data_IF_621179597131
#
_entry.id   IF_621179597131
#
_cell.length_a   1.000
_cell.length_b   1.000
_cell.length_c   1.000
_cell.angle_alpha   90.00
_cell.angle_beta   90.00
_cell.angle_gamma   90.00
#
_symmetry.space_group_name_H-M   'P 1'
#
loop_
_entity.id
_entity.type
_entity.pdbx_description
1 polymer ?
#
# COMPACT_ATOMS: atom_id res chain seq x y z
N UNK A 1 -2.20 11.45 -0.43
CA UNK A 1 -2.69 10.75 0.46
C UNK A 1 -3.69 9.90 0.29
N UNK A 2 -3.83 8.79 0.38
CA UNK A 2 -4.81 7.93 0.36
C UNK A 2 -5.26 6.95 1.86
N UNK A 3 -6.88 7.21 2.19
CA UNK A 3 -7.27 6.61 3.29
C UNK A 3 -7.24 5.12 3.23
N UNK A 4 -7.21 4.56 3.55
CA UNK A 4 -7.64 2.79 3.37
C UNK A 4 -8.15 2.53 4.74
N UNK A 5 -9.33 1.35 4.97
CA UNK A 5 -9.72 0.65 6.01
C UNK A 5 -8.89 -0.15 6.71
N UNK A 6 -8.40 -0.93 7.19
CA UNK A 6 -7.89 -1.85 7.57
C UNK A 6 -8.81 -3.42 6.91
N UNK A 7 -9.50 -3.78 6.98
CA UNK A 7 -10.24 -4.20 6.27
C UNK A 7 -10.43 -4.89 4.65
N UNK A 8 -9.78 -3.60 3.97
CA UNK A 8 -9.48 -3.60 2.86
C UNK A 8 -8.56 -4.68 2.44
N UNK A 9 -8.36 -4.83 1.08
CA UNK A 9 -8.16 -5.94 -0.20
C UNK A 9 -6.98 -5.27 -0.46
N UNK A 10 -5.22 -5.75 -0.79
CA UNK A 10 -4.40 -4.82 -1.40
C UNK A 10 -4.67 -5.01 -2.97
N UNK A 11 -5.82 -5.75 -3.19
CA UNK A 11 -5.93 -6.14 -4.81
C UNK A 11 -6.63 -4.26 -4.70
N UNK A 12 -7.90 -4.21 -4.19
CA UNK A 12 -8.64 -2.98 -3.85
C UNK A 12 -8.17 -1.38 -3.32
N UNK A 13 -6.75 -1.53 -2.63
CA UNK A 13 -5.70 -0.22 -2.67
C UNK A 13 -5.02 -0.05 -4.68
N UNK A 14 -4.61 -1.29 -4.67
CA UNK A 14 -3.68 -1.20 -5.91
C UNK A 14 -4.76 -0.30 -7.09
N UNK A 15 -6.15 -1.46 -7.21
CA UNK A 15 -7.11 -0.92 -8.09
C UNK A 15 -7.24 0.73 -7.97
N UNK A 16 -7.35 1.03 -7.01
CA UNK A 16 -8.03 2.92 -6.55
C UNK A 16 -6.69 3.60 -6.75
N UNK A 17 -5.18 3.01 -6.83
CA UNK A 17 -3.91 3.84 -7.22
C UNK A 17 -3.91 3.85 -8.07
N UNK A 18 -4.01 2.72 -9.49
CA UNK A 18 -4.16 2.87 -10.76
C UNK A 18 -5.22 3.58 -11.08
N UNK A 19 -6.54 3.75 -10.79
CA UNK A 19 -7.40 4.84 -11.13
C UNK A 19 -6.94 6.01 -11.06
N UNK A 20 -6.26 6.42 -10.01
CA UNK A 20 -6.08 7.76 -10.05
C UNK A 20 -4.86 8.61 -10.54
N UNK A 21 -4.10 7.57 -11.06
CA UNK A 21 -2.71 7.71 -11.72
C UNK A 21 -1.72 6.11 -11.59
N UNK A 22 -1.40 6.50 -13.25
CA UNK A 22 0.22 5.63 -13.63
C UNK A 22 1.05 5.50 -12.90
N UNK A 23 1.43 7.20 -12.28
CA UNK A 23 3.21 7.38 -12.03
C UNK A 23 3.05 6.82 -10.23
N UNK A 24 1.67 6.65 -9.79
CA UNK A 24 1.46 6.04 -8.33
C UNK A 24 1.33 4.77 -7.96
N UNK A 25 2.45 4.02 -7.07
CA UNK A 25 2.28 2.94 -6.20
C UNK A 25 2.54 2.71 -4.83
N UNK A 26 2.18 1.70 -4.31
CA UNK A 26 2.55 1.27 -3.04
C UNK A 26 3.18 0.47 -2.91
N UNK A 27 4.27 0.10 -2.06
CA UNK A 27 5.10 -1.10 -1.37
C UNK A 27 4.87 -1.85 -0.82
N UNK A 28 3.50 -2.75 -1.51
CA UNK A 28 3.26 -4.18 -0.38
C UNK A 28 3.33 -5.30 -1.22
N UNK A 29 2.21 -6.34 -1.02
CA UNK A 29 2.61 -7.85 -1.28
C UNK A 29 1.88 -8.28 -2.64
N UNK A 30 2.27 -8.80 -3.95
CA UNK A 30 1.83 -9.26 -5.04
C UNK A 30 0.19 -9.80 -4.87
N UNK A 31 0.01 -10.15 -3.47
CA UNK A 31 -1.43 -11.25 -3.73
C UNK A 31 -2.50 -10.18 -3.03
N UNK A 32 -3.50 -9.72 -4.05
CA UNK A 32 -4.65 -9.17 -4.14
C UNK A 32 -5.64 -9.12 -3.16
N UNK A 33 -5.84 -10.56 -2.30
CA UNK A 33 -6.42 -11.52 -1.25
C UNK A 33 -6.07 -10.85 -0.23
N UNK A 34 -4.64 -10.46 -0.21
CA UNK A 34 -4.48 -9.97 1.87
C UNK A 34 -4.76 -8.95 1.99
N UNK A 35 -5.02 -9.13 3.53
CA UNK A 35 -5.83 -8.00 3.88
C UNK A 35 -4.49 -6.76 4.58
N UNK A 36 -4.95 -5.80 4.54
CA UNK A 36 -4.06 -4.41 4.55
C UNK A 36 -3.81 -4.23 6.22
N UNK A 37 -4.67 -4.32 6.45
CA UNK A 37 -4.51 -4.55 8.69
C UNK A 37 -3.37 -5.46 8.94
N UNK A 38 -3.33 -6.39 8.67
CA UNK A 38 -2.55 -7.66 8.67
C UNK A 38 -0.83 -7.10 7.78
N UNK A 39 -1.40 -6.86 6.92
CA UNK A 39 0.19 -7.21 5.86
C UNK A 39 0.89 -5.60 6.37
N UNK A 40 0.22 -4.69 6.53
CA UNK A 40 0.91 -3.63 6.97
C UNK A 40 1.80 -3.50 8.27
N UNK A 41 2.10 -4.78 8.89
CA UNK A 41 2.67 -5.03 10.80
C UNK A 41 4.56 -5.22 9.76
N UNK A 42 5.01 -4.93 8.70
CA UNK A 42 5.73 -5.32 8.28
C UNK A 42 5.83 -6.41 7.33
N UNK A 43 4.85 -5.85 5.90
CA UNK A 43 4.40 -6.88 4.61
C UNK A 43 5.53 -6.27 3.38
N UNK A 44 6.40 -7.42 2.75
CA UNK A 44 7.10 -7.07 1.79
C UNK A 44 6.47 -7.35 0.62
N UNK A 45 7.18 -6.36 -0.51
CA UNK A 45 6.49 -6.16 -2.03
C UNK A 45 7.59 -6.55 -2.96
N UNK A 46 7.44 -6.18 -4.14
CA UNK A 46 8.42 -6.14 -5.30
C UNK A 46 9.44 -4.88 -5.32
N UNK A 47 8.20 -3.79 -4.38
CA UNK A 47 9.40 -2.36 -4.13
C UNK A 47 9.87 -2.31 -2.80
N UNK A 48 10.25 -3.67 -2.59
CA UNK A 48 11.01 -3.28 -0.84
C UNK A 48 12.49 -2.95 -1.15
N UNK A 49 13.10 -3.03 -2.27
CA UNK A 49 14.84 -2.27 -2.32
C UNK A 49 14.87 -1.22 -2.36
N UNK A 50 13.86 -0.45 -3.05
CA UNK A 50 13.31 0.99 -3.30
C UNK A 50 13.08 1.93 -2.36
N UNK A 51 11.95 1.44 -1.63
CA UNK A 51 11.14 2.28 -0.53
C UNK A 51 10.68 0.93 0.80
N UNK A 52 11.15 0.40 0.98
CA UNK A 52 11.33 -0.15 2.30
C UNK A 52 9.98 -1.14 2.20
N UNK A 53 9.75 -1.68 3.65
CA UNK A 53 8.55 -2.55 3.68
C UNK A 53 7.08 -1.40 3.57
N UNK A 54 5.99 -1.98 3.71
CA UNK A 54 4.58 -1.17 3.47
C UNK A 54 4.39 -0.39 5.08
N UNK A 55 4.93 -0.71 5.89
CA UNK A 55 5.08 -0.24 7.56
C UNK A 55 6.05 1.11 7.18
N UNK A 56 7.10 1.30 6.60
CA UNK A 56 8.23 2.26 6.38
C UNK A 56 7.36 3.53 5.55
N UNK A 57 5.62 2.82 4.98
CA UNK A 57 5.03 3.91 4.17
C UNK A 57 3.56 4.62 4.66
N UNK A 58 3.91 4.13 5.62
CA UNK A 58 2.39 4.50 6.51
C UNK A 58 2.72 5.59 7.67
N UNK A 59 1.87 6.81 7.68
CA UNK A 59 1.99 7.93 8.53
C UNK A 59 1.10 8.17 9.79
N UNK A 60 0.06 7.30 9.77
CA UNK A 60 -1.09 7.38 10.53
C UNK A 60 -1.56 6.48 10.97
N UNK A 61 -2.10 6.44 12.54
CA UNK A 61 -2.31 4.64 13.18
C UNK A 61 -4.02 4.42 12.40
N UNK A 62 -4.50 5.72 11.50
CA UNK A 62 -5.44 5.59 10.97
C UNK A 62 -5.42 5.46 9.91
N UNK A 63 -4.31 5.53 9.16
CA UNK A 63 -3.75 5.03 7.81
C UNK A 63 -3.76 6.18 6.70
N UNK A 64 -3.16 6.50 6.25
CA UNK A 64 -2.59 7.28 4.99
C UNK A 64 -1.13 6.83 4.28
N UNK A 65 -1.67 6.72 2.85
CA UNK A 65 -1.06 5.81 2.18
C UNK A 65 -0.10 7.36 1.26
N UNK A 66 1.32 7.28 2.08
CA UNK A 66 2.26 7.61 0.50
C UNK A 66 1.91 7.01 -0.76
N UNK A 67 1.52 7.32 -1.90
CA UNK A 67 1.71 7.17 -2.98
C UNK A 67 2.58 7.55 -3.85
N UNK A 68 4.11 7.06 -3.81
CA UNK A 68 5.07 6.94 -4.36
C UNK A 68 4.86 7.39 -5.60
N UNK A 69 4.95 8.38 -6.33
CA UNK A 69 5.39 8.79 -7.65
C UNK A 69 6.99 8.71 -8.32
N UNK A 70 6.98 7.78 -9.01
CA UNK A 70 8.33 7.46 -9.68
C UNK A 70 8.93 8.89 -10.22
#
# INVERSE_FOLDING_TARGET
MAWVQSGAQLGELFYAIARLSTHLAFPARLYPTVEVGGHFGGGFGTLVRKYGLAIDNVIDDYLIILAVGL
#
